data_IF_295287651045
#
_entry.id   IF_295287651045
#
_cell.length_a   1.000
_cell.length_b   1.000
_cell.length_c   1.000
_cell.angle_alpha   90.00
_cell.angle_beta   90.00
_cell.angle_gamma   90.00
#
_symmetry.space_group_name_H-M   'P 1'
#
loop_
_entity.id
_entity.type
_entity.pdbx_description
1 polymer ?
#
# COMPACT_ATOMS: atom_id res chain seq x y z
N UNK A 1 -20.01 -20.20 -4.55
CA UNK A 1 -19.03 -20.73 -3.45
C UNK A 1 -17.74 -19.82 -3.64
N UNK A 2 -16.99 -19.05 -2.45
CA UNK A 2 -15.91 -18.57 -2.25
C UNK A 2 -15.07 -19.99 -1.58
N UNK A 3 -13.90 -20.07 -1.99
CA UNK A 3 -12.89 -20.76 -0.98
C UNK A 3 -11.96 -20.27 -1.28
N UNK A 4 -11.43 -20.38 0.21
CA UNK A 4 -9.68 -19.56 0.27
C UNK A 4 -8.63 -20.26 0.67
N UNK A 5 -7.52 -20.52 0.48
CA UNK A 5 -6.63 -21.53 0.96
C UNK A 5 -5.92 -20.72 0.73
N UNK A 6 -4.42 -20.99 1.76
CA UNK A 6 -3.51 -20.41 2.26
C UNK A 6 -2.74 -20.97 1.36
N UNK A 7 -1.66 -20.18 0.76
CA UNK A 7 -0.57 -20.50 -0.17
C UNK A 7 1.00 -19.94 0.34
N UNK A 8 1.62 -20.82 0.27
CA UNK A 8 3.29 -20.81 0.52
C UNK A 8 4.02 -19.95 -0.69
N UNK A 9 5.37 -19.23 -0.50
CA UNK A 9 6.21 -18.54 -1.45
C UNK A 9 6.68 -19.73 -2.35
N UNK A 10 6.88 -20.74 -1.72
CA UNK A 10 7.58 -21.77 -2.58
C UNK A 10 6.61 -22.30 -3.69
N UNK A 11 5.28 -22.42 -3.14
CA UNK A 11 4.21 -23.23 -3.90
C UNK A 11 4.02 -22.09 -5.23
N UNK A 12 3.75 -20.52 -4.73
CA UNK A 12 3.43 -19.53 -6.13
C UNK A 12 5.04 -19.29 -6.92
N UNK A 13 6.23 -19.62 -6.53
CA UNK A 13 7.34 -19.57 -7.07
C UNK A 13 7.42 -21.15 -8.16
N UNK A 14 6.74 -22.12 -7.54
CA UNK A 14 6.64 -22.98 -8.18
C UNK A 14 5.82 -23.38 -9.63
N UNK A 15 4.59 -22.78 -9.22
CA UNK A 15 3.50 -22.44 -10.13
C UNK A 15 3.75 -21.28 -10.78
N UNK A 16 4.45 -20.38 -10.90
CA UNK A 16 4.75 -19.39 -11.40
C UNK A 16 3.55 -17.97 -11.39
N UNK A 17 3.06 -18.31 -10.35
CA UNK A 17 1.74 -17.52 -10.31
C UNK A 17 1.74 -16.01 -9.62
N UNK A 18 1.13 -15.11 -10.03
CA UNK A 18 1.26 -14.12 -10.38
C UNK A 18 0.21 -13.08 -9.48
N UNK A 19 0.10 -12.06 -8.58
CA UNK A 19 -1.02 -11.18 -8.47
C UNK A 19 -1.48 -10.17 -9.59
N UNK A 20 -2.53 -10.62 -9.74
CA UNK A 20 -3.09 -9.96 -10.63
C UNK A 20 -4.36 -8.44 -10.04
N UNK A 21 -4.32 -8.97 -8.48
CA UNK A 21 -5.43 -8.32 -7.71
C UNK A 21 -5.42 -6.41 -7.79
N UNK A 22 -4.26 -5.99 -8.10
CA UNK A 22 -4.05 -4.82 -7.94
C UNK A 22 -3.15 -4.01 -9.06
N UNK A 23 -3.67 -3.09 -9.16
CA UNK A 23 -2.34 -2.15 -10.29
C UNK A 23 -1.00 -2.20 -9.70
N UNK A 24 -0.33 -2.29 -10.77
CA UNK A 24 1.14 -1.97 -10.44
C UNK A 24 1.49 -0.43 -10.49
N UNK A 25 2.46 -0.31 -9.34
CA UNK A 25 3.24 1.12 -9.79
C UNK A 25 3.95 0.61 -10.87
N UNK A 26 4.75 1.87 -11.57
CA UNK A 26 6.07 1.26 -12.88
C UNK A 26 7.13 1.34 -12.39
N UNK A 27 7.59 1.55 -10.79
CA UNK A 27 8.66 1.77 -10.22
C UNK A 27 9.15 0.45 -9.42
N UNK A 28 9.86 0.29 -9.25
CA UNK A 28 10.72 -1.20 -8.65
C UNK A 28 10.77 -0.98 -7.01
N UNK A 29 10.51 -1.60 -6.53
CA UNK A 29 10.68 -1.48 -5.04
C UNK A 29 11.97 -0.63 -4.37
N UNK A 30 12.95 -0.97 -4.95
CA UNK A 30 14.32 -0.08 -4.44
C UNK A 30 14.13 1.17 -4.97
N UNK A 31 13.99 1.57 -5.95
CA UNK A 31 13.91 2.93 -6.95
C UNK A 31 12.22 3.49 -6.11
N UNK A 32 11.19 2.93 -5.34
CA UNK A 32 10.38 3.61 -4.71
C UNK A 32 10.99 4.14 -3.02
N UNK A 33 11.98 2.74 -2.79
CA UNK A 33 12.38 3.07 -1.39
C UNK A 33 13.49 4.71 -1.09
N UNK A 34 14.45 4.79 -2.66
CA UNK A 34 14.92 5.62 -3.11
C UNK A 34 14.45 7.12 -2.79
N UNK A 35 13.48 7.17 -3.62
CA UNK A 35 12.45 8.43 -3.90
C UNK A 35 11.66 8.55 -2.20
N UNK A 36 11.61 7.94 -1.79
CA UNK A 36 11.13 8.26 -0.49
C UNK A 36 11.76 8.29 0.72
N UNK A 37 12.81 7.92 0.13
CA UNK A 37 13.98 8.56 2.02
C UNK A 37 14.73 9.82 1.53
N UNK A 38 14.74 10.27 -0.41
CA UNK A 38 15.16 11.89 -0.44
C UNK A 38 13.93 12.43 -0.18
N UNK A 39 12.61 12.03 -0.54
CA UNK A 39 11.21 12.94 -0.76
C UNK A 39 11.12 13.38 0.83
N UNK A 40 11.16 12.50 1.93
CA UNK A 40 10.96 12.40 3.12
C UNK A 40 12.58 13.05 4.04
N UNK A 41 13.87 13.03 3.12
CA UNK A 41 15.15 13.85 3.91
C UNK A 41 15.00 13.12 4.92
N UNK A 42 14.87 11.35 4.99
CA UNK A 42 15.64 10.43 5.64
C UNK A 42 16.75 10.05 5.13
N UNK A 43 17.86 10.17 6.23
CA UNK A 43 19.23 9.88 5.89
C UNK A 43 19.24 8.19 6.37
N UNK A 44 20.53 8.12 5.50
CA UNK A 44 20.57 6.13 5.74
C UNK A 44 20.80 5.73 7.13
N UNK A 45 21.58 7.04 7.90
CA UNK A 45 21.84 6.62 9.51
C UNK A 45 20.69 6.56 10.04
N UNK A 46 19.73 7.29 10.00
CA UNK A 46 18.38 7.55 10.29
C UNK A 46 17.30 6.15 10.43
N UNK A 47 18.08 5.36 9.76
CA UNK A 47 17.29 3.74 9.65
C UNK A 47 17.86 3.24 10.50
N UNK A 48 16.70 2.40 10.90
CA UNK A 48 17.08 1.39 12.45
C UNK A 48 16.75 0.02 11.70
N UNK A 49 15.72 -0.09 10.70
CA UNK A 49 15.88 -1.92 10.94
C UNK A 49 15.05 -1.74 9.36
N UNK A 50 15.03 -3.10 9.04
CA UNK A 50 14.62 -3.71 7.68
C UNK A 50 13.98 -5.12 8.20
N UNK A 51 12.80 -5.68 8.10
CA UNK A 51 12.16 -6.85 8.00
C UNK A 51 11.30 -7.18 6.79
N UNK A 52 10.82 -8.29 6.55
CA UNK A 52 10.46 -8.71 5.66
C UNK A 52 9.15 -9.76 6.05
N UNK A 53 7.74 -9.70 5.41
CA UNK A 53 6.89 -10.65 5.64
C UNK A 53 6.40 -11.15 4.21
N UNK A 54 6.10 -12.05 4.19
CA UNK A 54 4.82 -12.65 3.24
C UNK A 54 3.78 -13.20 3.93
N UNK A 55 2.94 -13.06 2.52
CA UNK A 55 1.27 -13.41 3.01
C UNK A 55 0.60 -14.03 1.93
N UNK A 56 0.24 -15.35 2.01
CA UNK A 56 -0.07 -15.65 0.64
C UNK A 56 -1.70 -16.64 0.70
N UNK A 57 -2.49 -15.75 0.07
CA UNK A 57 -4.14 -16.92 0.24
C UNK A 57 -4.27 -16.76 -1.70
N UNK A 58 -4.99 -17.64 -2.02
CA UNK A 58 -5.67 -18.30 -3.15
C UNK A 58 -7.15 -18.34 -3.19
N UNK A 59 -8.14 -17.31 -3.87
CA UNK A 59 -9.29 -17.43 -3.80
C UNK A 59 -10.10 -18.08 -4.86
N UNK A 60 -10.98 -19.58 -4.63
CA UNK A 60 -11.60 -19.92 -5.88
C UNK A 60 -12.52 -19.86 -5.99
N UNK A 61 -13.28 -18.94 -6.87
CA UNK A 61 -14.34 -18.47 -7.19
C UNK A 61 -15.12 -19.89 -8.33
N UNK A 62 -16.25 -20.65 -7.77
CA UNK A 62 -17.00 -21.36 -8.49
C UNK A 62 -18.48 -20.50 -9.12
N UNK A 63 -18.93 -20.25 -10.55
CA UNK A 63 -20.00 -20.06 -10.96
C UNK A 63 -20.85 -20.71 -12.11
N UNK A 64 -21.87 -21.67 -11.42
CA UNK A 64 -22.14 -23.24 -12.65
C UNK A 64 -21.09 -23.71 -12.75
N UNK A 65 -20.49 -23.52 -13.87
CA UNK A 65 -19.27 -24.72 -14.59
C UNK A 65 -18.22 -24.21 -14.57
N UNK A 66 -18.11 -22.70 -14.44
CA UNK A 66 -16.87 -21.79 -14.45
C UNK A 66 -16.25 -22.06 -13.03
N UNK A 67 -14.97 -22.06 -13.03
CA UNK A 67 -13.89 -21.97 -12.02
C UNK A 67 -13.14 -20.59 -12.54
N UNK A 68 -12.79 -19.84 -11.75
CA UNK A 68 -11.64 -19.19 -11.17
C UNK A 68 -11.24 -19.08 -9.75
N UNK A 69 -9.58 -18.67 -10.22
CA UNK A 69 -8.61 -18.39 -9.22
C UNK A 69 -7.82 -17.33 -9.01
N UNK A 70 -7.98 -16.69 -8.38
CA UNK A 70 -7.09 -15.10 -8.09
C UNK A 70 -6.52 -15.60 -7.22
N UNK A 71 -5.14 -15.04 -6.87
CA UNK A 71 -3.79 -15.54 -6.52
C UNK A 71 -3.75 -14.28 -5.79
N UNK A 72 -3.93 -14.23 -4.71
CA UNK A 72 -3.58 -12.57 -3.63
C UNK A 72 -2.06 -13.39 -2.80
N UNK A 73 -1.16 -13.32 -2.83
CA UNK A 73 0.17 -13.15 -2.77
C UNK A 73 0.90 -11.56 -2.49
N UNK A 74 1.09 -11.66 -1.44
CA UNK A 74 2.42 -10.46 -1.42
C UNK A 74 3.72 -10.64 -0.35
N UNK A 75 4.57 -9.69 -0.38
CA UNK A 75 5.63 -9.39 0.08
C UNK A 75 5.73 -8.17 0.68
N UNK A 76 5.73 -7.56 1.56
CA UNK A 76 6.33 -6.41 2.73
C UNK A 76 7.69 -6.24 3.08
N UNK A 77 8.12 -5.71 2.62
CA UNK A 77 9.06 -4.78 3.14
C UNK A 77 8.72 -3.89 4.25
N UNK A 78 9.03 -4.06 4.98
CA UNK A 78 9.05 -3.17 6.46
C UNK A 78 10.43 -1.96 6.91
N UNK A 79 10.40 -0.94 6.73
CA UNK A 79 11.76 0.05 7.20
C UNK A 79 11.57 0.92 7.79
N UNK A 80 11.96 0.82 9.29
CA UNK A 80 11.62 1.61 10.37
C UNK A 80 12.89 2.65 10.40
N UNK A 81 12.16 4.13 10.65
CA UNK A 81 13.45 4.60 10.61
C UNK A 81 13.24 5.10 12.01
N UNK A 82 14.15 6.40 12.88
CA UNK A 82 14.61 7.10 14.06
C UNK A 82 12.82 7.66 14.02
N UNK A 83 12.19 8.16 15.43
CA UNK A 83 11.08 9.13 15.84
C UNK A 83 10.08 7.99 15.48
N UNK A 84 10.43 6.45 15.01
CA UNK A 84 8.99 5.50 14.96
C UNK A 84 8.38 5.55 13.59
N UNK A 85 9.09 6.42 12.77
CA UNK A 85 8.50 6.29 11.44
C UNK A 85 8.84 5.03 10.89
N UNK A 86 7.66 5.35 10.17
CA UNK A 86 8.05 3.50 9.12
C UNK A 86 7.70 3.62 7.59
N UNK A 87 8.08 2.81 6.75
CA UNK A 87 7.71 3.20 5.59
C UNK A 87 7.41 1.49 5.42
N UNK A 88 6.28 1.34 4.50
CA UNK A 88 5.78 -0.49 4.13
C UNK A 88 5.64 -0.63 2.28
N UNK A 89 6.09 -0.99 2.11
CA UNK A 89 6.56 -1.51 0.37
C UNK A 89 6.00 -2.96 0.37
N UNK A 90 4.27 -3.32 -0.81
CA UNK A 90 3.93 -4.10 -0.33
C UNK A 90 4.03 -4.21 -2.14
N UNK A 91 4.38 -5.86 -2.43
CA UNK A 91 4.78 -5.91 -3.74
C UNK A 91 4.61 -7.62 -4.07
N UNK A 92 4.30 -8.33 -5.01
CA UNK A 92 4.78 -9.62 -5.75
C UNK A 92 5.90 -10.05 -5.60
N UNK A 93 6.05 -11.04 -5.12
CA UNK A 93 7.15 -11.79 -4.95
C UNK A 93 7.78 -12.21 -5.99
N UNK A 94 6.93 -12.71 -7.39
CA UNK A 94 7.56 -13.34 -8.87
C UNK A 94 7.31 -12.35 -9.47
N UNK A 95 7.08 -11.33 -9.76
CA UNK A 95 7.21 -10.23 -10.52
C UNK A 95 7.43 -9.06 -10.60
N UNK A 96 7.81 -9.21 -9.20
CA UNK A 96 8.53 -7.89 -8.51
C UNK A 96 7.54 -6.40 -8.77
N UNK A 97 6.16 -6.41 -8.93
CA UNK A 97 5.72 -5.01 -9.24
C UNK A 97 5.02 -4.87 -7.98
N UNK A 98 5.23 -3.79 -7.45
CA UNK A 98 4.90 -2.91 -6.29
C UNK A 98 3.15 -2.32 -6.57
N UNK A 99 2.51 -2.85 -5.37
CA UNK A 99 1.23 -2.45 -6.07
C UNK A 99 0.67 -1.30 -4.34
N UNK A 100 1.60 -1.38 -3.70
CA UNK A 100 0.92 -0.47 -2.63
C UNK A 100 2.02 0.07 -1.51
N UNK A 101 2.65 1.18 -1.68
CA UNK A 101 3.21 2.04 -0.66
C UNK A 101 2.79 2.52 0.32
N UNK A 102 3.14 2.83 1.99
CA UNK A 102 2.20 3.23 2.59
C UNK A 102 3.67 3.83 3.74
N UNK A 103 3.16 5.07 4.16
CA UNK A 103 3.81 5.42 5.11
C UNK A 103 3.15 6.07 6.70
N UNK A 104 3.85 6.00 7.71
CA UNK A 104 3.55 5.65 8.77
C UNK A 104 4.10 6.71 9.27
N UNK A 105 3.61 7.88 10.68
CA UNK A 105 4.38 8.92 11.26
C UNK A 105 3.27 9.96 11.82
N UNK A 106 4.04 11.33 12.07
CA UNK A 106 3.37 12.31 12.75
C UNK A 106 2.39 12.71 11.64
N UNK A 107 0.89 13.26 11.40
CA UNK A 107 0.39 14.10 10.66
C UNK A 107 1.10 14.94 9.85
N UNK A 108 1.88 16.00 10.43
CA UNK A 108 2.43 16.40 8.94
C UNK A 108 3.61 16.02 7.79
N UNK A 109 4.17 14.34 8.33
CA UNK A 109 4.96 13.82 7.75
C UNK A 109 4.13 13.08 7.08
N UNK A 110 3.13 12.73 7.46
CA UNK A 110 2.06 11.99 6.09
C UNK A 110 1.39 13.19 5.04
N UNK A 111 1.54 14.15 5.70
CA UNK A 111 0.63 15.05 4.80
C UNK A 111 1.62 15.53 3.71
N UNK A 112 3.58 15.48 4.35
CA UNK A 112 4.39 15.56 3.27
C UNK A 112 4.54 14.38 2.22
N UNK A 113 4.37 13.23 2.41
CA UNK A 113 4.51 11.58 2.01
C UNK A 113 3.38 11.40 0.74
N UNK A 114 2.19 12.34 1.38
CA UNK A 114 1.28 11.94 0.16
C UNK A 114 1.21 13.18 -0.84
N UNK A 115 1.70 14.51 -0.32
CA UNK A 115 2.49 15.74 -1.62
C UNK A 115 3.49 15.17 -2.51
N UNK A 116 4.66 14.92 -2.07
CA UNK A 116 5.29 14.37 -2.15
C UNK A 116 5.70 13.17 -3.42
N UNK A 117 5.00 11.97 -3.05
CA UNK A 117 4.90 10.89 -3.72
C UNK A 117 4.07 10.37 -4.66
N UNK A 118 2.93 10.91 -4.31
CA UNK A 118 1.70 10.90 -5.03
C UNK A 118 2.41 11.54 -7.10
N UNK A 119 2.83 12.51 -7.50
CA UNK A 119 3.32 12.94 -8.03
C UNK A 119 4.29 11.68 -9.27
N UNK A 120 5.08 11.16 -8.01
CA UNK A 120 6.31 9.97 -8.23
C UNK A 120 5.45 8.46 -8.68
N UNK A 121 4.43 8.13 -7.80
CA UNK A 121 4.02 6.81 -8.07
C UNK A 121 2.86 6.92 -9.15
N UNK A 122 1.90 8.08 -9.15
CA UNK A 122 1.03 8.24 -10.28
C UNK A 122 1.03 9.47 -10.79
N UNK A 123 2.24 9.30 -11.91
CA UNK A 123 2.53 10.34 -12.53
C UNK A 123 0.87 11.56 -13.48
N UNK A 124 0.29 10.57 -14.05
CA UNK A 124 -0.65 10.57 -14.64
C UNK A 124 -2.07 11.13 -13.69
N UNK A 125 -2.01 11.03 -12.56
CA UNK A 125 -3.39 11.31 -11.79
C UNK A 125 -2.67 12.30 -10.30
N UNK A 126 -1.89 13.27 -11.05
CA UNK A 126 -1.96 14.62 -9.82
C UNK A 126 -2.88 14.70 -8.75
N UNK A 127 -3.36 15.03 -7.70
CA UNK A 127 -3.82 15.86 -6.70
C UNK A 127 -3.79 16.87 -7.01
N UNK A 128 -5.05 17.62 -6.99
CA UNK A 128 -5.27 18.99 -6.87
C UNK A 128 -4.87 19.51 -5.32
N UNK A 129 -4.29 20.92 -5.14
CA UNK A 129 -4.61 21.44 -3.49
C UNK A 129 -6.09 20.94 -3.00
N UNK A 130 -7.04 21.22 -3.41
CA UNK A 130 -8.62 20.94 -3.28
C UNK A 130 -8.79 19.34 -2.75
N UNK A 131 -8.16 18.36 -3.69
CA UNK A 131 -7.93 17.33 -3.12
C UNK A 131 -7.54 16.56 -2.01
N UNK A 132 -6.01 17.12 -1.95
CA UNK A 132 -5.22 16.86 -0.46
C UNK A 132 -6.17 17.69 0.76
N UNK A 133 -7.01 19.15 0.75
CA UNK A 133 -7.46 19.46 1.62
C UNK A 133 -8.28 18.35 2.03
N UNK A 134 -9.46 17.68 1.06
CA UNK A 134 -10.69 17.12 1.33
C UNK A 134 -10.05 15.92 1.94
N UNK A 135 -9.18 15.65 1.58
CA UNK A 135 -8.71 13.88 2.34
C UNK A 135 -8.24 14.42 3.74
N UNK A 136 -7.41 15.37 3.66
CA UNK A 136 -7.14 15.77 4.92
C UNK A 136 -8.04 16.28 6.12
N UNK A 137 -8.94 17.12 5.58
CA UNK A 137 -10.21 17.73 6.22
C UNK A 137 -11.28 16.96 7.15
N UNK A 138 -11.31 15.79 6.09
CA UNK A 138 -12.30 14.68 6.22
C UNK A 138 -11.50 13.75 7.18
N UNK A 139 -10.72 13.37 6.88
CA UNK A 139 -10.01 12.49 8.44
C UNK A 139 -9.48 13.38 9.51
N UNK A 140 -9.40 14.98 9.22
CA UNK A 140 -9.39 15.82 10.74
C UNK A 140 -10.69 16.05 11.37
N UNK A 141 -12.05 16.03 11.05
CA UNK A 141 -12.61 16.47 11.21
C UNK A 141 -13.85 14.90 12.22
N UNK A 142 -12.83 13.71 12.35
CA UNK A 142 -13.10 12.77 13.29
C UNK A 142 -14.37 12.06 12.86
N UNK A 143 -14.95 12.09 11.56
CA UNK A 143 -16.25 11.48 11.08
C UNK A 143 -15.84 10.14 10.46
N UNK A 144 -14.36 10.12 10.29
CA UNK A 144 -14.01 8.27 10.45
C UNK A 144 -12.49 8.60 10.56
N UNK A 145 -12.39 7.00 11.52
CA UNK A 145 -11.24 6.49 11.28
C UNK A 145 -10.20 6.27 10.12
N UNK A 146 -10.81 6.77 9.22
CA UNK A 146 -10.37 6.28 7.76
C UNK A 146 -10.78 6.70 6.55
N UNK A 147 -9.52 7.08 5.75
CA UNK A 147 -10.26 7.69 4.49
C UNK A 147 -9.64 7.23 2.99
N UNK A 148 -10.20 6.93 2.67
CA UNK A 148 -10.53 6.21 0.93
C UNK A 148 -10.51 7.52 -0.03
N UNK A 149 -10.09 7.69 -0.71
CA UNK A 149 -9.84 8.87 -2.12
C UNK A 149 -9.20 7.82 -3.10
N UNK A 150 -10.40 8.08 -4.42
CA UNK A 150 -10.15 6.98 -5.76
C UNK A 150 -9.16 8.18 -6.62
N UNK A 151 -8.09 7.64 -6.96
CA UNK A 151 -6.77 8.74 -7.30
C UNK A 151 -7.32 7.91 -9.20
N UNK A 152 -8.35 8.47 -10.27
CA UNK A 152 -8.72 7.73 -11.51
C UNK A 152 -9.34 7.15 -11.36
N UNK A 153 -8.61 5.97 -12.43
CA UNK A 153 -9.26 4.72 -12.29
C UNK A 153 -8.40 3.45 -12.02
N UNK A 154 -7.45 3.42 -11.61
CA UNK A 154 -6.11 3.09 -11.19
C UNK A 154 -5.74 2.59 -9.82
N UNK A 155 -6.09 3.91 -9.01
CA UNK A 155 -5.02 4.10 -7.63
C UNK A 155 -6.57 4.71 -6.78
N UNK A 156 -6.05 4.49 -5.77
CA UNK A 156 -6.22 5.16 -4.69
C UNK A 156 -5.22 5.65 -3.30
N UNK A 157 -5.61 6.41 -2.49
CA UNK A 157 -4.94 6.92 -1.78
C UNK A 157 -5.85 6.21 0.10
N UNK A 158 -5.45 5.80 0.57
CA UNK A 158 -6.23 5.60 1.99
C UNK A 158 -5.56 6.50 3.31
N UNK A 159 -6.14 6.62 4.20
CA UNK A 159 -5.28 7.38 5.29
C UNK A 159 -6.10 6.91 6.28
N UNK A 160 -5.53 6.71 7.18
CA UNK A 160 -5.79 5.81 8.19
C UNK A 160 -5.30 6.13 9.99
N UNK A 161 -5.92 6.07 11.07
CA UNK A 161 -5.66 6.32 12.44
C UNK A 161 -5.08 5.33 12.87
N UNK A 162 -3.81 4.58 12.92
CA UNK A 162 -3.64 3.63 13.76
C UNK A 162 -3.68 3.57 15.41
N UNK A 163 -4.74 3.58 15.82
CA UNK A 163 -5.03 3.00 17.31
C UNK A 163 -4.54 1.94 17.54
N UNK A 164 -3.10 1.45 17.85
CA UNK A 164 -2.64 0.37 18.39
C UNK A 164 -2.21 1.01 19.50
N UNK A 165 -2.83 -0.10 20.41
CA UNK A 165 -2.15 0.34 22.09
C UNK A 165 -1.72 0.94 22.66
N UNK A 166 -2.16 1.71 23.36
CA UNK A 166 -0.93 2.48 24.56
C UNK A 166 0.27 2.88 24.00
N UNK A 167 0.17 3.88 23.11
CA UNK A 167 1.84 4.45 22.46
C UNK A 167 1.07 6.53 23.18
N UNK A 168 2.33 7.34 23.55
CA UNK A 168 2.01 8.43 23.88
C UNK A 168 1.90 9.19 22.17
N UNK A 169 1.56 8.53 21.45
CA UNK A 169 1.66 9.59 19.89
C UNK A 169 0.46 9.10 19.41
N UNK A 170 -0.05 9.36 18.56
CA UNK A 170 -1.31 9.04 17.32
C UNK A 170 -0.41 8.94 15.81
N UNK A 171 -0.42 7.89 15.58
CA UNK A 171 0.54 7.91 14.81
C UNK A 171 -0.47 7.95 13.57
N UNK A 172 0.13 8.42 12.38
CA UNK A 172 -0.99 8.26 11.32
C UNK A 172 -0.48 7.24 10.01
N UNK A 173 -1.31 6.67 9.15
CA UNK A 173 -0.84 5.98 7.93
C UNK A 173 -1.34 6.50 7.07
N UNK A 174 -0.31 6.62 5.57
CA UNK A 174 -1.22 6.83 4.53
C UNK A 174 -0.65 6.23 3.56
N UNK A 175 -1.47 5.17 2.91
CA UNK A 175 -1.31 4.40 1.71
C UNK A 175 -1.63 4.99 0.39
N UNK A 176 -0.73 4.99 -0.63
CA UNK A 176 -0.87 4.81 -2.10
C UNK A 176 -1.32 3.79 -2.45
N UNK A 177 -2.09 2.99 -3.33
CA UNK A 177 -2.12 1.58 -3.34
C UNK A 177 -2.72 2.12 -4.70
N UNK A 178 -2.49 0.39 -5.49
CA UNK A 178 -3.54 0.12 -6.73
C UNK A 178 -4.65 -0.36 -6.03
N UNK A 179 -5.80 0.45 -7.30
CA UNK A 179 -6.78 -0.10 -6.93
C UNK A 179 -7.37 -1.79 -7.51
N UNK A 180 -8.20 -1.87 -6.78
CA UNK A 180 -8.36 -3.36 -6.93
C UNK A 180 -9.19 -4.04 -8.44
N UNK A 181 -8.54 -4.81 -9.52
CA UNK A 181 -8.74 -5.11 -10.35
C UNK A 181 -10.03 -6.24 -10.12
N UNK A 182 -10.70 -6.71 -9.02
CA UNK A 182 -12.16 -6.90 -8.66
C UNK A 182 -12.82 -5.96 -9.07
N UNK A 183 -13.23 -6.03 -10.35
CA UNK A 183 -14.42 -5.28 -10.86
C UNK A 183 -15.26 -5.44 -9.90
N UNK A 184 -16.25 -4.98 -9.61
CA UNK A 184 -17.81 -5.18 -9.58
C UNK A 184 -18.28 -6.23 -10.40
N UNK A 185 -18.41 -7.75 -9.78
CA UNK A 185 -19.41 -8.73 -10.63
C UNK A 185 -20.00 -8.74 -9.11
N UNK A 186 -20.98 -7.67 -8.67
CA UNK A 186 -22.09 -8.13 -7.59
C UNK A 186 -22.89 -9.62 -8.30
#
# INVERSE_FOLDING_TARGET
>A
MLACYSISEQEVKKLNLVSNEYFKFALSETEIEKAILLCMNIKKRDLESTAYASEGQVYQRQQGKLKSLTVGFQKQKLVTCMDHEQIKIIYDPIDKGVYKVAFQGSYERVKLFMKKMNSILCPQNYLTTEDYNYILDHYKSGKSDYVSYKLGRQYKIMLDATDEEETEYKDYEVSIQGDQFISNIY
#
